data_IF_958946382081
#
_entry.id   IF_958946382081
#
_cell.length_a   1.000
_cell.length_b   1.000
_cell.length_c   1.000
_cell.angle_alpha   90.00
_cell.angle_beta   90.00
_cell.angle_gamma   90.00
#
_symmetry.space_group_name_H-M   'P 1'
#
loop_
_entity.id
_entity.type
_entity.pdbx_description
1 polymer ?
#
# COMPACT_ATOMS: atom_id res chain seq x y z
N UNK A 1 -44.54 1.42 3.24
CA UNK A 1 -43.93 0.33 2.88
C UNK A 1 -42.39 0.60 2.69
N UNK A 2 -41.55 0.31 4.17
CA UNK A 2 -40.20 0.85 4.14
C UNK A 2 -39.49 0.04 3.38
N UNK A 3 -38.09 0.36 1.99
CA UNK A 3 -37.81 0.14 1.22
C UNK A 3 -36.82 -0.39 2.65
N UNK A 4 -36.47 -2.08 2.86
CA UNK A 4 -35.03 -2.39 3.82
C UNK A 4 -34.11 -1.96 2.40
N UNK A 5 -33.21 -1.32 3.36
CA UNK A 5 -31.78 -0.26 3.25
C UNK A 5 -31.09 -1.15 2.00
N UNK A 6 -30.79 -0.53 1.43
CA UNK A 6 -29.43 -0.46 0.42
C UNK A 6 -28.80 -0.45 1.43
N UNK A 7 -27.70 -2.00 1.15
CA UNK A 7 -26.62 -2.28 2.07
C UNK A 7 -25.80 -1.22 1.22
N UNK A 8 -25.21 -0.11 1.35
CA UNK A 8 -24.69 0.19 0.52
C UNK A 8 -23.29 -0.39 0.16
N UNK A 9 -23.09 -1.25 -1.18
CA UNK A 9 -21.85 -1.82 -1.35
C UNK A 9 -20.80 -1.35 -1.56
N UNK A 10 -19.67 -1.06 -0.28
CA UNK A 10 -18.80 -0.90 0.10
C UNK A 10 -17.36 -0.97 -1.30
N UNK A 11 -17.11 -0.15 -1.33
CA UNK A 11 -15.81 0.13 -2.80
C UNK A 11 -14.58 -0.85 -2.79
N UNK A 12 -14.43 -1.67 -3.41
CA UNK A 12 -13.09 -2.43 -3.16
C UNK A 12 -11.80 -1.60 -3.68
N UNK A 13 -10.43 -2.22 -2.84
CA UNK A 13 -9.50 -1.51 -3.26
C UNK A 13 -9.08 -1.81 -4.69
N UNK A 14 -9.73 -2.95 -5.10
CA UNK A 14 -9.25 -3.41 -6.73
C UNK A 14 -10.27 -2.24 -7.91
N UNK A 15 -11.13 -1.89 -7.48
CA UNK A 15 -12.23 -0.62 -7.87
C UNK A 15 -11.61 0.81 -7.76
N UNK A 16 -11.13 1.07 -6.87
CA UNK A 16 -10.00 2.21 -6.75
C UNK A 16 -8.85 2.47 -7.04
N UNK A 17 -7.82 1.64 -7.72
CA UNK A 17 -6.93 1.95 -8.50
C UNK A 17 -7.33 1.95 -9.58
N UNK A 18 -6.47 2.58 -10.81
CA UNK A 18 -6.41 2.40 -12.28
C UNK A 18 -6.00 1.39 -12.84
N UNK A 19 -6.58 0.61 -13.63
CA UNK A 19 -6.11 -0.88 -14.32
C UNK A 19 -4.71 -0.57 -15.22
N UNK A 20 -3.75 -1.37 -15.22
CA UNK A 20 -2.82 -1.44 -15.22
C UNK A 20 -1.47 -0.40 -15.27
N UNK A 21 -1.41 -0.21 -14.54
CA UNK A 21 -0.24 0.94 -13.77
C UNK A 21 0.41 0.31 -12.63
N UNK A 22 0.75 -0.56 -12.76
CA UNK A 22 2.06 -1.01 -11.62
C UNK A 22 3.18 -0.74 -11.86
N UNK A 23 3.53 0.50 -10.93
CA UNK A 23 5.05 0.67 -11.53
C UNK A 23 6.13 -0.13 -10.51
N UNK A 24 6.76 -1.06 -11.21
CA UNK A 24 7.95 -1.84 -10.75
C UNK A 24 9.43 -1.96 -11.65
N UNK A 25 10.36 -1.95 -10.71
CA UNK A 25 11.60 -2.44 -11.06
C UNK A 25 12.53 -3.53 -10.60
N UNK A 26 13.57 -3.99 -11.16
CA UNK A 26 14.10 -5.08 -11.16
C UNK A 26 15.04 -4.93 -9.44
N UNK A 27 15.68 -6.12 -8.88
CA UNK A 27 16.09 -5.77 -7.69
C UNK A 27 18.12 -5.53 -7.78
N UNK A 28 18.28 -5.22 -9.06
CA UNK A 28 19.65 -4.98 -9.44
C UNK A 28 19.53 -3.01 -9.41
N UNK A 29 18.49 -2.46 -10.10
CA UNK A 29 17.82 -1.26 -9.85
C UNK A 29 18.94 -0.45 -8.72
N UNK A 30 18.77 0.86 -8.98
CA UNK A 30 19.74 1.48 -8.05
C UNK A 30 18.37 2.63 -7.29
N UNK A 31 18.29 2.54 -5.92
CA UNK A 31 17.65 4.07 -5.53
C UNK A 31 17.72 5.15 -5.84
N UNK A 32 18.57 5.70 -6.72
CA UNK A 32 18.21 6.82 -7.98
C UNK A 32 16.84 6.47 -8.92
N UNK A 33 17.53 5.59 -9.80
CA UNK A 33 16.21 5.14 -10.66
C UNK A 33 15.44 4.76 -10.28
N UNK A 34 15.00 4.06 -9.28
CA UNK A 34 13.38 3.84 -8.81
C UNK A 34 12.92 5.25 -8.52
N UNK A 35 13.88 5.99 -7.63
CA UNK A 35 13.27 7.51 -7.64
C UNK A 35 12.65 8.29 -9.13
N UNK A 36 14.06 8.22 -9.45
CA UNK A 36 13.44 8.59 -11.16
C UNK A 36 12.25 8.25 -11.67
N UNK A 37 12.11 6.93 -11.39
CA UNK A 37 10.53 6.45 -12.08
C UNK A 37 9.88 6.23 -10.96
N UNK A 38 9.37 6.66 -10.22
CA UNK A 38 8.47 7.29 -9.12
C UNK A 38 7.79 8.64 -9.55
N UNK A 39 9.11 9.79 -9.72
CA UNK A 39 9.25 10.84 -10.11
C UNK A 39 8.57 11.52 -11.39
N UNK A 40 8.59 10.46 -12.20
CA UNK A 40 8.25 10.33 -13.82
C UNK A 40 6.63 9.88 -13.64
N UNK A 41 6.74 8.52 -12.87
CA UNK A 41 5.10 8.36 -13.10
C UNK A 41 3.88 8.99 -11.97
N UNK A 42 4.32 9.91 -11.19
CA UNK A 42 3.91 10.10 -9.98
C UNK A 42 2.94 9.83 -8.93
N UNK A 43 3.99 8.68 -9.12
CA UNK A 43 3.80 7.65 -7.95
C UNK A 43 4.82 7.59 -6.43
N UNK A 44 4.21 7.52 -5.48
CA UNK A 44 4.53 7.22 -3.77
C UNK A 44 5.32 6.43 -3.86
N UNK A 45 5.36 5.19 -4.40
CA UNK A 45 6.13 3.72 -4.40
C UNK A 45 6.10 3.00 -5.29
N UNK A 46 7.13 2.15 -5.53
CA UNK A 46 7.70 1.45 -6.46
C UNK A 46 7.38 0.15 -6.07
N UNK A 47 7.25 -1.13 -7.21
CA UNK A 47 7.29 -2.59 -6.62
C UNK A 47 8.71 -3.29 -7.15
N UNK A 48 9.51 -4.01 -6.38
CA UNK A 48 10.48 -4.53 -6.66
C UNK A 48 10.22 -6.00 -6.84
N UNK A 49 10.38 -6.20 -8.14
CA UNK A 49 9.81 -7.65 -8.57
C UNK A 49 11.10 -8.47 -9.44
N UNK A 50 10.77 -9.87 -9.21
CA UNK A 50 11.91 -10.50 -9.86
C UNK A 50 11.53 -11.00 -11.84
N UNK A 51 12.65 -11.59 -12.16
CA UNK A 51 12.42 -11.82 -13.56
C UNK A 51 11.04 -12.36 -14.17
N UNK A 52 10.50 -13.40 -13.32
CA UNK A 52 9.27 -13.48 -13.31
C UNK A 52 7.91 -13.02 -13.28
N UNK A 53 8.15 -11.60 -12.97
CA UNK A 53 7.01 -10.82 -12.04
C UNK A 53 6.88 -10.77 -10.73
N UNK A 54 7.45 -11.96 -9.74
CA UNK A 54 6.49 -12.33 -8.10
C UNK A 54 7.78 -10.83 -7.76
N UNK A 55 6.46 -10.79 -6.61
CA UNK A 55 6.85 -9.30 -5.55
C UNK A 55 8.04 -9.41 -4.42
N UNK A 56 9.26 -9.15 -5.00
CA UNK A 56 10.52 -9.10 -3.66
C UNK A 56 9.81 -7.87 -2.75
N UNK A 57 9.60 -6.93 -2.77
CA UNK A 57 9.64 -5.41 -2.09
C UNK A 57 8.61 -4.52 -2.50
N UNK A 58 9.04 -3.26 -1.39
CA UNK A 58 8.40 -2.30 -1.95
C UNK A 58 9.29 -0.91 -1.42
N UNK A 59 9.47 0.32 -2.23
CA UNK A 59 10.20 1.26 -2.11
C UNK A 59 9.03 2.18 -1.98
N UNK A 60 8.74 3.02 -0.90
CA UNK A 60 8.39 4.47 -0.40
C UNK A 60 8.98 5.51 -0.64
N UNK A 61 7.99 6.66 -1.12
CA UNK A 61 8.70 7.90 -0.43
C UNK A 61 9.57 7.82 0.76
N UNK A 62 8.88 7.95 1.84
CA UNK A 62 9.66 7.14 3.39
C UNK A 62 10.45 7.00 3.18
N UNK A 63 10.66 5.61 2.80
CA UNK A 63 12.14 4.69 2.59
C UNK A 63 13.31 5.44 2.21
N UNK A 64 12.82 6.18 0.91
CA UNK A 64 13.85 7.40 0.10
C UNK A 64 14.44 8.49 1.34
N UNK A 65 13.48 8.85 2.29
CA UNK A 65 13.81 9.87 2.89
C UNK A 65 14.56 9.52 4.18
N UNK A 66 14.32 8.49 4.40
CA UNK A 66 14.46 7.82 5.82
C UNK A 66 15.37 6.63 5.92
N UNK A 67 15.88 6.21 5.14
CA UNK A 67 16.97 4.50 4.71
C UNK A 67 17.75 5.50 3.69
N UNK A 68 17.70 6.48 2.71
CA UNK A 68 18.83 6.80 1.77
C UNK A 68 19.64 8.07 2.37
N UNK A 69 18.45 9.01 2.17
CA UNK A 69 18.87 10.58 2.56
C UNK A 69 19.10 10.77 3.70
N UNK A 70 18.55 10.19 4.80
CA UNK A 70 18.61 10.79 6.37
C UNK A 70 20.20 9.77 6.79
N UNK A 71 20.36 8.88 6.26
CA UNK A 71 21.46 7.64 6.34
C UNK A 71 22.35 8.27 5.52
N UNK A 72 22.46 9.28 4.72
CA UNK A 72 23.40 9.96 4.01
C UNK A 72 24.29 8.48 2.40
N UNK A 73 23.34 7.75 2.41
CA UNK A 73 23.73 6.64 1.29
C UNK A 73 23.57 7.51 -0.30
N UNK A 74 24.54 6.60 -0.86
CA UNK A 74 24.73 7.36 -2.69
C UNK A 74 23.55 6.78 -3.27
N UNK A 75 22.61 7.72 -4.39
CA UNK A 75 21.11 6.98 -4.58
C UNK A 75 22.03 6.49 -5.49
N UNK A 76 23.25 6.36 -6.39
CA UNK A 76 23.22 5.94 -7.58
C UNK A 76 24.18 4.64 -6.97
N UNK A 77 24.82 4.32 -6.03
CA UNK A 77 25.30 2.92 -5.56
C UNK A 77 24.42 2.36 -4.92
N UNK A 78 23.42 2.80 -4.06
CA UNK A 78 22.61 1.95 -2.87
C UNK A 78 21.13 1.40 -3.72
N UNK A 79 21.15 -0.02 -4.17
CA UNK A 79 20.37 -0.52 -4.81
C UNK A 79 18.71 -0.60 -3.85
N UNK A 80 18.08 -1.03 -4.64
CA UNK A 80 17.01 -0.65 -3.98
C UNK A 80 16.67 -2.24 -3.10
N UNK A 81 17.45 -3.22 -2.86
CA UNK A 81 17.18 -4.58 -2.27
C UNK A 81 17.50 -3.75 -0.73
N UNK A 82 18.52 -3.12 -0.81
CA UNK A 82 19.02 -1.87 0.87
C UNK A 82 17.91 -1.71 1.41
N UNK A 83 17.07 -0.74 1.16
CA UNK A 83 15.97 0.37 1.45
C UNK A 83 14.63 -0.20 1.39
N UNK A 84 14.11 -1.30 0.45
CA UNK A 84 12.98 -1.87 0.51
C UNK A 84 12.69 -2.32 1.67
N UNK A 85 11.22 -2.58 1.65
CA UNK A 85 10.31 -3.33 2.61
C UNK A 85 10.20 -4.90 1.93
N UNK A 86 10.82 -5.53 2.70
CA UNK A 86 10.96 -7.22 1.90
C UNK A 86 10.01 -8.00 2.66
N UNK A 87 9.24 -8.87 1.41
CA UNK A 87 7.89 -9.14 2.02
C UNK A 87 7.20 -8.30 2.05
N UNK A 88 6.19 -7.48 1.47
CA UNK A 88 5.46 -6.42 2.34
C UNK A 88 4.10 -6.70 2.23
N UNK A 89 3.25 -6.34 3.42
CA UNK A 89 1.78 -7.06 3.64
C UNK A 89 1.31 -6.54 2.04
N UNK A 90 0.33 -7.46 1.73
CA UNK A 90 -0.52 -7.33 0.78
C UNK A 90 -2.31 -7.55 0.65
N UNK A 91 -2.95 -7.10 0.21
CA UNK A 91 -4.64 -7.19 0.12
C UNK A 91 -4.90 -7.95 -0.94
N UNK A 92 -5.63 -8.61 -1.17
CA UNK A 92 -6.67 -9.17 -1.77
C UNK A 92 -7.70 -8.39 -2.66
N UNK A 93 -7.93 -8.23 -4.17
CA UNK A 93 -8.38 -7.63 -4.80
C UNK A 93 -10.09 -7.04 -4.21
N UNK A 94 -10.38 -7.94 -3.50
CA UNK A 94 -12.11 -7.84 -3.01
C UNK A 94 -12.15 -7.33 -1.88
N UNK A 95 -10.92 -7.30 -1.25
CA UNK A 95 -10.60 -6.53 -0.01
C UNK A 95 -11.51 -4.98 0.06
N UNK A 96 -12.05 -4.51 1.50
CA UNK A 96 -12.55 -3.40 1.06
C UNK A 96 -11.75 -1.94 0.87
N UNK A 97 -11.84 -1.21 0.76
CA UNK A 97 -11.36 0.25 1.10
C UNK A 97 -10.95 0.64 2.37
N UNK A 98 -11.97 0.49 3.09
CA UNK A 98 -12.08 1.32 4.49
C UNK A 98 -11.44 -0.27 5.61
N UNK A 99 -11.22 -1.39 5.15
CA UNK A 99 -10.32 -2.34 5.51
C UNK A 99 -9.21 -1.78 5.10
N UNK A 100 -8.57 -1.88 3.65
CA UNK A 100 -7.32 -1.33 3.50
C UNK A 100 -6.90 -0.18 4.51
N UNK A 101 -7.54 0.44 4.78
CA UNK A 101 -7.21 2.01 5.32
C UNK A 101 -7.21 1.86 6.73
N UNK A 102 -7.77 0.55 7.24
CA UNK A 102 -7.87 -0.02 8.95
C UNK A 102 -6.25 -0.33 8.95
N UNK A 103 -5.66 -1.38 8.00
CA UNK A 103 -4.77 -1.80 8.10
C UNK A 103 -3.66 -1.37 8.04
N UNK A 104 -3.93 -0.12 7.00
CA UNK A 104 -2.60 1.46 6.81
C UNK A 104 -2.28 1.67 7.90
N UNK A 105 -3.48 2.09 9.10
CA UNK A 105 -3.74 2.94 10.48
C UNK A 105 -2.71 2.09 11.22
N UNK A 106 -3.41 0.54 11.07
CA UNK A 106 -2.25 -0.35 12.18
C UNK A 106 -0.95 -0.60 12.40
N UNK A 107 -0.59 -0.11 11.00
CA UNK A 107 0.94 -0.85 10.69
C UNK A 107 1.77 0.79 10.43
N UNK A 108 1.24 1.38 10.47
CA UNK A 108 1.58 3.38 10.00
C UNK A 108 2.46 2.51 8.32
N UNK A 109 1.78 2.35 7.33
CA UNK A 109 2.12 2.69 6.04
C UNK A 109 0.90 2.89 5.13
N UNK A 110 1.14 3.63 4.28
CA UNK A 110 0.26 4.11 2.92
C UNK A 110 -0.18 3.84 1.61
N UNK A 111 0.87 2.83 1.52
CA UNK A 111 0.71 1.85 0.18
C UNK A 111 0.40 0.61 0.53
N UNK A 112 -0.79 -0.12 -0.26
CA UNK A 112 -0.32 -1.79 -0.11
C UNK A 112 -0.61 -2.28 -1.47
N UNK A 113 0.38 -3.21 -1.73
CA UNK A 113 0.22 -4.02 -2.80
C UNK A 113 -0.91 -4.97 -3.10
N UNK A 114 -1.99 -5.07 -4.04
CA UNK A 114 -3.11 -5.67 -4.56
C UNK A 114 -2.45 -7.06 -5.25
N UNK A 115 -2.87 -8.22 -4.81
CA UNK A 115 -2.32 -9.70 -5.16
C UNK A 115 -3.59 -10.16 -5.29
N UNK A 116 -3.60 -10.88 -6.69
CA UNK A 116 -4.48 -12.31 -6.56
C UNK A 116 -4.47 -13.41 -5.73
N UNK A 117 -5.36 -14.56 -6.23
CA UNK A 117 -5.04 -15.59 -5.08
C UNK A 117 -3.93 -16.52 -5.69
N UNK A 118 -3.35 -16.36 -7.30
CA UNK A 118 -2.42 -16.97 -7.78
C UNK A 118 -1.16 -15.93 -7.70
N UNK A 119 -1.03 -14.89 -6.32
CA UNK A 119 0.24 -14.27 -6.34
C UNK A 119 0.44 -13.21 -7.37
N UNK A 120 -0.71 -12.71 -8.62
CA UNK A 120 -0.42 -11.75 -9.35
C UNK A 120 -0.62 -10.42 -9.38
N UNK A 121 0.33 -9.48 -9.08
CA UNK A 121 0.02 -8.24 -8.71
C UNK A 121 -0.89 -7.38 -10.00
N UNK A 122 -1.76 -7.10 -9.18
CA UNK A 122 -3.09 -5.91 -9.85
C UNK A 122 -2.83 -4.94 -9.66
N UNK A 123 -1.92 -4.38 -8.46
CA UNK A 123 -2.29 -2.49 -8.62
C UNK A 123 -1.47 -2.65 -7.19
N UNK A 124 -1.32 -1.14 -6.89
CA UNK A 124 -0.94 -0.57 -5.32
C UNK A 124 -2.05 0.01 -4.78
N UNK A 125 -2.54 0.26 -4.30
CA UNK A 125 -3.39 1.08 -3.14
C UNK A 125 -2.61 1.87 -2.40
N UNK A 126 -2.85 3.33 -2.76
CA UNK A 126 -2.56 4.13 -1.97
C UNK A 126 -3.56 4.92 -1.20
N UNK A 127 -3.19 5.47 0.14
CA UNK A 127 -4.33 6.08 1.29
C UNK A 127 -4.72 7.12 0.02
N UNK A 128 -4.28 7.69 -0.63
CA UNK A 128 -4.93 9.19 -1.61
C UNK A 128 -6.10 8.45 -2.12
N UNK A 129 -6.62 7.22 -3.06
CA UNK A 129 -7.20 6.53 -3.51
C UNK A 129 -8.36 6.47 -2.80
N UNK A 130 -8.15 6.33 -1.00
CA UNK A 130 -9.12 6.39 -0.31
C UNK A 130 -10.38 7.38 -0.23
N UNK A 131 -11.69 7.92 -0.41
CA UNK A 131 -12.70 8.70 -0.41
C UNK A 131 -12.96 9.57 1.38
N UNK A 132 -13.20 10.42 1.80
CA UNK A 132 -13.57 10.84 2.98
C UNK A 132 -14.11 9.91 3.71
N UNK A 133 -15.86 9.18 3.34
CA UNK A 133 -16.55 8.57 3.69
C UNK A 133 -15.50 7.27 4.38
N UNK A 134 -14.49 6.97 3.60
CA UNK A 134 -14.16 5.10 3.59
C UNK A 134 -13.37 5.76 4.71
N UNK A 135 -12.61 6.66 4.97
CA UNK A 135 -11.34 7.26 5.59
C UNK A 135 -12.13 7.45 7.02
N UNK A 136 -13.38 7.95 7.06
CA UNK A 136 -14.05 7.92 8.28
C UNK A 136 -14.65 6.77 8.80
N UNK A 137 -14.91 5.49 7.88
CA UNK A 137 -15.66 4.47 8.70
C UNK A 137 -14.30 3.36 9.16
N UNK A 138 -13.22 3.31 8.25
CA UNK A 138 -11.86 3.08 9.16
C UNK A 138 -11.63 3.84 10.57
N UNK A 139 -11.34 4.53 10.29
CA UNK A 139 -11.43 5.18 11.81
C UNK A 139 -12.63 4.93 13.12
N UNK A 140 -13.85 4.89 12.71
CA UNK A 140 -14.57 4.62 13.92
C UNK A 140 -14.72 3.01 13.69
N UNK A 141 -14.14 2.17 12.74
CA UNK A 141 -13.70 0.80 13.11
C UNK A 141 -12.52 1.06 14.33
N UNK A 142 -11.84 1.85 14.56
CA UNK A 142 -10.41 1.24 15.01
C UNK A 142 -11.08 1.75 16.13
N UNK A 143 -11.62 2.92 16.49
CA UNK A 143 -12.39 3.11 17.95
C UNK A 143 -12.88 1.91 18.38
N UNK A 144 -14.03 1.28 18.01
CA UNK A 144 -14.50 0.33 18.48
C UNK A 144 -13.57 -0.61 18.59
N UNK A 145 -12.60 -0.99 17.88
CA UNK A 145 -11.53 -1.76 18.30
C UNK A 145 -10.56 -1.73 19.45
N UNK A 146 -10.35 -0.62 20.07
CA UNK A 146 -9.32 0.09 20.90
C UNK A 146 -11.17 0.23 22.46
N UNK A 147 -11.74 0.05 22.20
CA UNK A 147 -12.62 0.32 23.36
C UNK A 147 -13.05 -0.76 23.71
N UNK A 148 -13.16 -2.27 22.65
CA UNK A 148 -12.82 -3.09 22.93
C UNK A 148 -11.86 -3.67 23.67
N UNK A 149 -10.98 -3.53 23.24
CA UNK A 149 -9.37 -4.18 24.06
C UNK A 149 -9.08 -3.40 25.57
N UNK A 150 -9.82 -2.06 25.76
CA UNK A 150 -9.72 -1.63 26.94
C UNK A 150 -10.62 -2.01 28.00
N UNK A 151 -12.14 -2.56 27.62
CA UNK A 151 -13.07 -3.39 28.09
C UNK A 151 -12.79 -4.55 28.37
N UNK A 152 -11.61 -5.29 27.86
CA UNK A 152 -11.11 -6.77 28.53
C UNK A 152 -10.07 -6.74 29.19
N UNK A 153 -9.50 -5.69 29.26
CA UNK A 153 -8.09 -5.73 29.55
C UNK A 153 -8.68 -4.99 31.56
N UNK A 154 -9.73 -4.46 31.56
CA UNK A 154 -9.82 -3.81 32.77
C UNK A 154 -10.79 -4.46 33.78
#
# INVERSE_FOLDING_TARGET
MRRQGDAMIERTVIESVSPGHVLAVLPHASSYEAACAMTKAHCGSVLIVDGAGAMLGILTERDLMTKLVARRCNPETTPVTDIMTHNPQFVAPGTTVSDAVLIMRRHNFRHLPILSPASVILGVFSLRDAMPRELAAAEQMADLIDQQLTNVLS
#
